data_IF_737675437374
#
_entry.id   IF_737675437374
#
_cell.length_a   1.000
_cell.length_b   1.000
_cell.length_c   1.000
_cell.angle_alpha   90.00
_cell.angle_beta   90.00
_cell.angle_gamma   90.00
#
_symmetry.space_group_name_H-M   'P 1'
#
loop_
_entity.id
_entity.type
_entity.pdbx_description
1 polymer ?
#
# COMPACT_ATOMS: atom_id res chain seq x y z
N UNK A 1 4.29 7.93 -22.49
CA UNK A 1 4.97 7.98 -20.87
C UNK A 1 4.61 6.84 -20.08
N UNK A 2 5.45 6.99 -19.11
CA UNK A 2 5.18 5.17 -18.54
C UNK A 2 4.74 5.79 -17.24
N UNK A 3 3.34 5.57 -17.02
CA UNK A 3 2.70 6.46 -15.34
C UNK A 3 3.86 5.21 -14.59
N UNK A 4 4.54 5.61 -13.17
CA UNK A 4 5.10 4.64 -12.38
C UNK A 4 5.01 4.83 -11.07
N UNK A 5 4.24 3.60 -10.59
CA UNK A 5 4.11 3.88 -9.19
C UNK A 5 5.29 3.55 -8.21
N UNK A 6 5.67 4.66 -7.46
CA UNK A 6 7.00 3.66 -6.25
C UNK A 6 6.66 3.78 -5.19
N UNK A 7 7.68 3.20 -3.89
CA UNK A 7 7.45 3.04 -3.09
C UNK A 7 8.02 4.35 -2.00
N UNK A 8 8.34 4.46 -0.68
CA UNK A 8 9.16 5.80 -0.15
C UNK A 8 10.37 5.40 -0.55
N UNK A 9 11.01 4.40 -1.20
CA UNK A 9 12.60 4.44 -1.51
C UNK A 9 12.68 4.41 -2.63
N UNK A 10 11.45 4.92 -3.78
CA UNK A 10 11.91 5.10 -5.30
C UNK A 10 11.65 3.46 -5.38
N UNK A 11 11.59 2.70 -5.09
CA UNK A 11 11.06 1.26 -5.94
C UNK A 11 9.71 1.06 -6.06
N UNK A 12 10.35 0.50 -7.46
CA UNK A 12 9.04 0.50 -8.54
C UNK A 12 7.91 -0.61 -7.92
N UNK A 13 6.86 -0.12 -8.01
CA UNK A 13 6.14 -1.15 -7.60
C UNK A 13 4.61 -1.70 -8.40
N UNK A 14 4.32 -2.60 -9.12
CA UNK A 14 3.45 -3.45 -10.16
C UNK A 14 2.44 -3.80 -8.81
N UNK A 15 1.62 -4.70 -10.11
CA UNK A 15 0.13 -5.64 -9.40
C UNK A 15 0.71 -6.68 -8.91
N UNK A 16 0.08 -7.28 -8.10
CA UNK A 16 0.84 -8.13 -7.31
C UNK A 16 1.77 -8.57 -6.79
N UNK A 17 2.27 -7.22 -6.39
CA UNK A 17 3.40 -7.25 -5.51
C UNK A 17 3.54 -7.22 -3.58
N UNK A 18 4.43 -7.36 -3.19
CA UNK A 18 3.99 -7.09 -1.75
C UNK A 18 4.92 -6.37 -0.50
N UNK A 19 4.39 -5.02 -0.11
CA UNK A 19 4.46 -4.22 0.78
C UNK A 19 4.75 -4.17 2.05
N UNK A 20 5.69 -3.38 2.77
CA UNK A 20 5.65 -3.76 4.69
C UNK A 20 5.48 -2.04 4.79
N UNK A 21 4.26 -1.95 5.63
CA UNK A 21 4.49 -0.72 6.39
C UNK A 21 5.35 0.58 7.13
N UNK A 22 5.62 1.31 6.47
CA UNK A 22 6.82 1.89 7.55
C UNK A 22 6.75 2.62 8.56
N UNK A 23 5.01 2.77 8.52
CA UNK A 23 4.52 3.45 9.99
C UNK A 23 2.99 2.72 10.62
N UNK A 24 2.51 3.48 11.28
CA UNK A 24 1.34 3.12 11.72
C UNK A 24 0.44 3.99 11.20
N UNK A 25 -0.51 3.06 10.34
CA UNK A 25 -1.70 3.55 9.87
C UNK A 25 -2.71 3.28 9.99
N UNK A 26 -4.06 4.48 10.55
CA UNK A 26 -4.89 4.37 10.86
C UNK A 26 -6.25 4.14 9.83
N UNK A 27 -6.93 3.02 9.86
CA UNK A 27 -8.14 2.91 8.74
C UNK A 27 -8.74 3.95 8.31
N UNK A 28 -9.31 4.56 7.85
CA UNK A 28 -10.61 5.12 7.87
C UNK A 28 -12.07 4.49 7.44
N UNK A 29 -12.77 4.75 8.95
CA UNK A 29 -14.04 4.18 8.63
C UNK A 29 -14.04 2.74 9.40
N UNK A 30 -13.21 2.55 10.29
CA UNK A 30 -12.65 1.29 10.91
C UNK A 30 -12.35 1.42 11.84
N UNK A 31 -12.13 0.54 13.20
CA UNK A 31 -11.54 1.16 14.26
C UNK A 31 -10.24 0.39 13.62
N UNK A 32 -9.83 0.16 13.18
CA UNK A 32 -8.84 -0.58 13.10
C UNK A 32 -7.26 -0.33 12.43
N UNK A 33 -6.11 -0.74 13.09
CA UNK A 33 -5.02 0.48 12.78
C UNK A 33 -3.89 -0.91 12.47
N UNK A 34 -3.41 -0.70 11.03
CA UNK A 34 -2.14 -0.94 10.58
C UNK A 34 -1.20 -0.91 10.79
N UNK A 35 -0.22 -1.52 11.60
CA UNK A 35 0.81 -1.42 12.56
C UNK A 35 2.27 -1.32 11.45
N UNK A 36 3.22 -0.54 11.65
CA UNK A 36 4.49 -0.78 11.54
C UNK A 36 5.34 -2.16 10.81
N UNK A 37 5.51 -2.64 10.14
CA UNK A 37 5.97 -3.85 9.74
C UNK A 37 4.95 -4.89 9.45
N UNK A 38 3.76 -4.46 9.05
CA UNK A 38 2.59 -5.01 8.35
C UNK A 38 2.94 -5.39 6.86
N UNK A 39 3.12 -6.59 6.65
CA UNK A 39 3.02 -7.00 5.13
C UNK A 39 1.65 -7.00 4.35
N UNK A 40 1.64 -6.31 3.45
CA UNK A 40 0.75 -6.34 2.62
C UNK A 40 0.88 -7.01 1.46
N UNK A 41 0.37 -7.98 0.49
CA UNK A 41 0.39 -8.87 -0.21
C UNK A 41 -0.60 -8.56 -1.35
N UNK A 42 -0.56 -8.48 -2.78
CA UNK A 42 -1.06 -8.56 -3.75
C UNK A 42 -1.45 -7.50 -4.07
N UNK A 43 -1.24 -6.47 -4.16
CA UNK A 43 -1.55 -5.18 -4.26
C UNK A 43 -1.87 -4.95 -5.74
N UNK A 44 -2.77 -3.82 -5.97
CA UNK A 44 -3.18 -3.12 -6.97
C UNK A 44 -2.55 -1.69 -7.51
N UNK A 45 -2.08 -1.38 -8.26
CA UNK A 45 -1.84 -0.10 -8.86
C UNK A 45 -3.48 0.74 -8.79
N UNK A 46 -3.32 1.80 -8.71
CA UNK A 46 -4.81 2.58 -9.16
C UNK A 46 -4.74 3.99 -9.69
N UNK A 47 -5.65 4.58 -10.36
CA UNK A 47 -5.12 5.62 -11.80
C UNK A 47 -4.30 6.54 -10.67
N UNK A 48 -4.19 6.86 -9.29
CA UNK A 48 -3.55 7.25 -9.02
C UNK A 48 -2.03 7.09 -8.26
N UNK A 49 -1.31 7.38 -8.94
CA UNK A 49 0.34 7.01 -8.88
C UNK A 49 1.09 6.99 -7.23
N UNK A 50 0.11 8.06 -6.63
CA UNK A 50 0.48 7.82 -5.21
C UNK A 50 0.21 6.82 -3.96
N UNK A 51 -0.46 6.28 -4.51
CA UNK A 51 -1.81 5.05 -3.74
C UNK A 51 -1.95 3.83 -4.69
N UNK A 52 -2.34 2.53 -3.63
CA UNK A 52 -2.27 1.34 -4.18
C UNK A 52 -3.39 1.21 -3.40
N UNK A 53 -4.15 0.35 -4.19
CA UNK A 53 -5.26 -0.37 -3.52
C UNK A 53 -4.70 -2.03 -2.80
N UNK A 54 -5.00 -2.24 -1.99
CA UNK A 54 -5.27 -4.12 -1.53
C UNK A 54 -6.17 -4.35 -0.71
N UNK A 55 -6.22 -5.54 -0.54
CA UNK A 55 -7.04 -6.29 0.27
C UNK A 55 -6.29 -7.17 1.58
N UNK A 56 -7.20 -6.59 2.86
CA UNK A 56 -6.62 -7.32 3.85
C UNK A 56 -7.84 -8.48 4.63
N UNK A 57 -7.24 -9.28 5.63
CA UNK A 57 -8.20 -9.79 6.17
C UNK A 57 -9.69 -9.46 6.86
N UNK A 58 -9.35 -8.22 7.23
CA UNK A 58 -10.42 -7.02 7.96
C UNK A 58 -10.93 -6.09 6.68
N UNK A 59 -10.01 -5.88 5.77
CA UNK A 59 -10.55 -4.60 5.23
C UNK A 59 -10.58 -4.74 3.70
N UNK A 60 -11.39 -4.87 2.76
CA UNK A 60 -11.35 -4.83 1.35
C UNK A 60 -11.39 -3.76 0.38
N UNK A 61 -10.36 -3.30 -0.15
CA UNK A 61 -10.95 -2.44 -1.05
C UNK A 61 -9.63 -1.32 -0.62
N UNK A 62 -8.66 -1.70 0.75
CA UNK A 62 -8.24 -0.40 1.27
C UNK A 62 -7.02 0.20 0.41
N UNK A 63 -7.25 1.42 -0.12
CA UNK A 63 -6.30 2.45 -0.50
C UNK A 63 -5.72 2.93 0.55
N UNK A 64 -4.25 2.71 0.10
CA UNK A 64 -2.92 2.95 1.16
C UNK A 64 -1.69 4.00 0.29
N UNK A 65 -1.56 5.30 0.94
CA UNK A 65 -0.18 5.67 0.16
C UNK A 65 0.68 5.41 0.28
N UNK A 66 1.79 5.45 -0.93
CA UNK A 66 2.90 5.15 -1.45
C UNK A 66 3.56 5.31 -0.39
N UNK A 67 3.67 6.62 0.27
CA UNK A 67 5.12 6.84 0.76
C UNK A 67 5.14 6.54 2.13
N UNK A 68 3.92 5.35 2.71
CA UNK A 68 3.76 4.74 4.11
C UNK A 68 4.32 3.19 3.43
N UNK A 69 5.07 3.39 2.47
CA UNK A 69 5.24 1.37 1.93
C UNK A 69 6.46 1.47 1.49
N UNK A 70 6.83 0.41 1.51
CA UNK A 70 8.65 -0.28 1.34
C UNK A 70 7.99 -1.68 0.68
N UNK A 71 8.66 -1.96 -0.69
CA UNK A 71 8.51 -3.14 -1.13
C UNK A 71 8.91 -3.99 -0.48
N UNK A 72 8.83 -5.12 -0.13
CA UNK A 72 9.15 -6.49 0.42
C UNK A 72 9.74 -7.70 -0.24
#
# INVERSE_FOLDING_TARGET
MTDIVKDSNGTRLSDGDSVTLIKDLKVKGTSETLKRGTLVKNIRLTDNLDEIECNTRQVKGLVLKTEFLKKA
#
